data_IF_141159343026
#
_entry.id   IF_141159343026
#
_cell.length_a   1.000
_cell.length_b   1.000
_cell.length_c   1.000
_cell.angle_alpha   90.00
_cell.angle_beta   90.00
_cell.angle_gamma   90.00
#
_symmetry.space_group_name_H-M   'P 1'
#
loop_
_entity.id
_entity.type
_entity.pdbx_description
1 polymer ?
#
# COMPACT_ATOMS: atom_id res chain seq x y z
N UNK A 1 19.00 3.15 -13.53
CA UNK A 1 19.24 4.40 -12.25
C UNK A 1 18.63 3.74 -11.20
N UNK A 2 18.63 4.24 -9.65
CA UNK A 2 18.49 3.69 -8.20
C UNK A 2 16.66 3.45 -8.64
N UNK A 3 16.41 4.55 -9.41
CA UNK A 3 15.04 4.03 -9.48
C UNK A 3 14.18 2.89 -9.82
N UNK A 4 14.82 2.60 -10.84
CA UNK A 4 14.64 1.81 -11.82
C UNK A 4 14.94 0.30 -11.03
N UNK A 5 15.96 0.24 -10.57
CA UNK A 5 16.38 -1.00 -9.99
C UNK A 5 15.59 -1.24 -8.51
N UNK A 6 14.92 -0.39 -8.00
CA UNK A 6 14.34 -0.13 -6.93
C UNK A 6 12.47 -0.47 -7.09
N UNK A 7 12.46 0.12 -8.36
CA UNK A 7 11.26 -0.50 -9.11
C UNK A 7 11.08 -1.77 -8.96
N UNK A 8 12.16 -2.16 -9.97
CA UNK A 8 12.69 -3.38 -10.19
C UNK A 8 12.47 -4.73 -8.87
N UNK A 9 13.15 -4.04 -8.09
CA UNK A 9 13.23 -5.37 -6.77
C UNK A 9 11.77 -5.19 -6.04
N UNK A 10 10.68 -4.12 -6.32
CA UNK A 10 9.12 -4.02 -5.95
C UNK A 10 8.63 -5.06 -6.76
N UNK A 11 8.68 -4.90 -7.89
CA UNK A 11 8.15 -5.29 -9.08
C UNK A 11 8.43 -7.09 -8.80
N UNK A 12 9.52 -7.32 -8.52
CA UNK A 12 10.10 -8.86 -8.12
C UNK A 12 9.20 -9.58 -6.39
N UNK A 13 8.91 -8.38 -5.66
CA UNK A 13 8.31 -8.81 -4.53
C UNK A 13 6.62 -9.39 -4.63
N UNK A 14 6.64 -8.54 -6.03
CA UNK A 14 4.67 -8.50 -6.08
C UNK A 14 4.77 -10.12 -6.80
N UNK A 15 5.67 -10.44 -7.49
CA UNK A 15 5.58 -11.60 -8.31
C UNK A 15 5.92 -12.99 -7.50
N UNK A 16 6.38 -12.56 -6.58
CA UNK A 16 6.49 -13.67 -5.66
C UNK A 16 5.85 -13.84 -4.69
N UNK A 17 4.61 -12.66 -4.03
CA UNK A 17 3.40 -12.96 -3.49
C UNK A 17 2.82 -13.54 -4.42
N UNK A 18 2.50 -13.03 -5.73
CA UNK A 18 1.18 -13.83 -6.28
C UNK A 18 1.89 -15.22 -6.39
N UNK A 19 3.45 -15.66 -6.79
CA UNK A 19 3.39 -16.89 -6.37
C UNK A 19 2.97 -17.81 -5.40
N UNK A 20 3.14 -17.12 -4.40
CA UNK A 20 2.53 -17.86 -2.99
C UNK A 20 0.56 -17.87 -2.61
N UNK A 21 0.15 -17.38 -3.75
CA UNK A 21 -1.29 -17.11 -3.88
C UNK A 21 -2.17 -16.08 -3.00
N UNK A 22 -1.08 -15.19 -3.50
CA UNK A 22 -1.96 -14.11 -3.21
C UNK A 22 -3.27 -13.46 -4.41
N UNK A 23 -4.18 -13.58 -3.51
CA UNK A 23 -5.50 -13.56 -4.26
C UNK A 23 -5.88 -12.16 -4.52
N UNK A 24 -6.33 -11.25 -5.76
CA UNK A 24 -6.26 -10.23 -6.36
C UNK A 24 -6.12 -9.44 -7.46
N UNK A 25 -6.38 -8.39 -8.13
CA UNK A 25 -6.23 -7.97 -9.27
C UNK A 25 -5.53 -6.25 -8.82
N UNK A 26 -5.49 -6.21 -7.91
CA UNK A 26 -5.15 -5.30 -7.10
C UNK A 26 -3.86 -4.75 -6.39
N UNK A 27 -2.58 -4.08 -6.64
CA UNK A 27 -1.31 -3.63 -5.91
C UNK A 27 -1.49 -2.57 -4.74
N UNK A 28 -1.83 -2.36 -3.54
CA UNK A 28 -2.19 -0.69 -3.00
C UNK A 28 -0.59 -0.56 -2.80
N UNK A 29 -0.15 0.39 -2.95
CA UNK A 29 1.48 1.02 -2.70
C UNK A 29 1.05 2.11 -1.73
N UNK A 30 1.51 2.13 -1.04
CA UNK A 30 1.77 2.98 0.56
C UNK A 30 2.89 3.56 1.29
N UNK A 31 2.99 4.81 1.54
CA UNK A 31 3.91 4.89 2.42
C UNK A 31 4.63 6.68 1.78
N UNK A 32 5.12 7.06 2.79
CA UNK A 32 6.17 8.44 1.80
C UNK A 32 6.85 8.55 0.49
N UNK A 33 7.71 7.62 0.21
CA UNK A 33 8.37 7.26 -0.69
C UNK A 33 7.96 7.08 -1.59
N UNK A 34 7.00 6.22 -1.66
CA UNK A 34 6.26 6.06 -3.34
C UNK A 34 5.31 7.49 -3.27
N UNK A 35 4.18 7.48 -2.46
CA UNK A 35 3.44 8.26 -2.68
C UNK A 35 4.24 9.98 -2.87
N UNK A 36 5.68 10.89 -2.64
CA UNK A 36 6.23 11.42 -2.75
C UNK A 36 7.13 11.75 -4.15
N UNK A 37 7.36 10.30 -4.64
CA UNK A 37 8.32 10.25 -6.08
C UNK A 37 7.27 9.64 -7.11
N UNK A 38 6.53 10.32 -7.95
CA UNK A 38 5.88 10.09 -9.29
C UNK A 38 7.30 9.15 -9.97
N UNK A 39 8.29 9.43 -10.29
CA UNK A 39 9.24 8.39 -11.19
C UNK A 39 9.23 7.33 -10.51
N UNK A 40 9.18 7.02 -9.51
CA UNK A 40 9.23 5.40 -8.91
C UNK A 40 7.55 4.75 -8.82
N UNK A 41 6.92 5.86 -8.79
CA UNK A 41 5.58 4.92 -9.06
C UNK A 41 5.22 4.47 -10.37
N UNK A 42 5.59 5.73 -11.32
CA UNK A 42 5.35 5.31 -12.71
C UNK A 42 6.62 3.80 -13.04
N UNK A 43 7.55 4.29 -13.25
CA UNK A 43 8.47 3.06 -13.10
C UNK A 43 7.96 1.24 -12.69
N UNK A 44 7.33 1.51 -11.41
CA UNK A 44 7.09 0.55 -10.56
C UNK A 44 5.40 -0.15 -11.06
N UNK A 45 4.97 0.80 -11.84
CA UNK A 45 3.63 0.49 -13.01
C UNK A 45 3.82 -0.03 -14.29
N UNK A 46 5.15 0.54 -14.98
CA UNK A 46 5.51 -0.35 -15.71
C UNK A 46 5.78 -1.34 -15.85
N UNK A 47 6.48 -1.96 -14.93
CA UNK A 47 7.26 -2.91 -14.51
C UNK A 47 6.08 -3.70 -14.47
N UNK A 48 5.08 -3.69 -13.63
CA UNK A 48 4.18 -4.43 -13.01
C UNK A 48 3.06 -4.75 -14.43
N UNK A 49 3.04 -4.06 -15.23
CA UNK A 49 2.10 -4.11 -16.51
C UNK A 49 3.06 -5.16 -17.28
N UNK A 50 4.60 -4.87 -17.35
CA UNK A 50 4.84 -6.19 -17.92
C UNK A 50 5.48 -7.47 -17.46
N UNK A 51 4.68 -7.89 -15.92
CA UNK A 51 4.98 -8.54 -15.99
C UNK A 51 3.88 -9.88 -14.80
N UNK A 52 2.59 -8.66 -14.81
CA UNK A 52 1.88 -9.03 -14.65
C UNK A 52 0.45 -7.95 -14.95
N UNK A 53 0.07 -8.43 -15.97
CA UNK A 53 -0.80 -7.41 -16.80
C UNK A 53 -2.22 -7.49 -16.35
N UNK A 54 -2.07 -8.57 -15.77
CA UNK A 54 -4.14 -8.47 -14.80
C UNK A 54 -3.27 -7.37 -13.47
N UNK A 55 -2.79 -6.84 -13.28
CA UNK A 55 -2.73 -6.61 -12.21
C UNK A 55 -2.56 -4.43 -12.22
N UNK A 56 -3.40 -4.04 -11.21
CA UNK A 56 -3.52 -2.84 -11.48
C UNK A 56 -2.76 -1.97 -10.15
N UNK A 57 -1.62 -1.43 -10.52
CA UNK A 57 -0.96 -0.29 -9.11
C UNK A 57 -2.25 0.49 -8.77
N UNK A 58 -2.17 1.26 -7.55
CA UNK A 58 -2.85 1.84 -6.93
C UNK A 58 -2.15 2.60 -5.57
N UNK A 59 -2.08 3.88 -5.64
CA UNK A 59 -1.16 5.00 -4.73
C UNK A 59 -2.10 4.56 -3.57
N UNK A 60 -1.77 4.56 -2.61
CA UNK A 60 -3.32 4.75 -1.34
C UNK A 60 -2.95 6.74 -0.68
N UNK A 61 -4.02 7.46 -1.14
CA UNK A 61 -4.29 8.71 -1.25
C UNK A 61 -4.81 9.26 0.33
N UNK A 62 -4.73 8.49 1.00
CA UNK A 62 -5.58 8.71 2.44
C UNK A 62 -4.71 9.36 3.11
N UNK A 63 -4.64 9.79 4.53
CA UNK A 63 -3.46 9.94 5.50
C UNK A 63 -3.28 8.93 5.99
N UNK A 64 -2.22 8.56 6.29
CA UNK A 64 -1.35 7.35 6.79
C UNK A 64 -2.42 7.01 8.20
N UNK A 65 -2.83 8.04 9.05
CA UNK A 65 -2.98 7.87 10.88
C UNK A 65 -4.56 7.09 10.53
N UNK A 66 -5.07 7.41 9.40
CA UNK A 66 -6.83 7.54 9.28
C UNK A 66 -6.82 5.84 9.84
N UNK A 67 -6.53 4.74 9.51
CA UNK A 67 -6.25 3.53 9.86
C UNK A 67 -6.32 3.39 11.62
N UNK A 68 -5.16 3.73 11.82
CA UNK A 68 -5.47 3.95 13.63
C UNK A 68 -6.60 4.77 13.94
N UNK A 69 -6.73 5.67 13.56
CA UNK A 69 -7.99 6.75 14.50
C UNK A 69 -9.41 5.84 13.91
N UNK A 70 -9.59 4.66 13.53
CA UNK A 70 -10.53 4.14 13.00
C UNK A 70 -10.34 2.75 14.19
N UNK A 71 -9.38 2.08 14.00
CA UNK A 71 -9.31 1.72 15.46
C UNK A 71 -8.65 1.74 17.12
N UNK A 72 -8.99 3.07 17.27
CA UNK A 72 -8.51 3.48 18.37
C UNK A 72 -10.67 3.68 18.44
N UNK A 73 -11.21 4.39 17.44
CA UNK A 73 -12.48 4.63 17.98
C UNK A 73 -13.32 3.18 18.44
N UNK A 74 -13.11 2.39 17.46
CA UNK A 74 -13.92 1.34 17.29
C UNK A 74 -13.42 0.46 18.75
N UNK A 75 -11.92 0.17 19.29
CA UNK A 75 -11.67 0.02 21.05
C UNK A 75 -12.66 0.85 21.42
N UNK A 76 -12.70 2.09 22.03
CA UNK A 76 -13.50 3.18 22.32
C UNK A 76 -14.66 2.43 22.55
N UNK A 77 -15.80 2.34 21.22
CA UNK A 77 -17.00 1.62 21.67
C UNK A 77 -17.32 0.48 21.91
N UNK A 78 -16.22 -0.04 21.68
CA UNK A 78 -15.88 -1.58 22.27
C UNK A 78 -16.35 -1.89 23.59
N UNK A 79 -15.14 -0.85 24.37
CA UNK A 79 -14.73 -1.03 25.66
C UNK A 79 -16.24 -0.04 26.51
N UNK A 80 -16.95 -0.25 26.10
CA UNK A 80 -17.86 1.31 26.74
C UNK A 80 -17.45 2.45 27.43
N UNK A 81 -17.98 3.53 26.75
CA UNK A 81 -17.56 4.66 27.17
C UNK A 81 -17.69 4.94 28.66
N UNK A 82 -16.14 4.96 29.24
CA UNK A 82 -15.66 6.17 30.19
C UNK A 82 -15.34 7.22 29.89
N UNK A 83 -16.70 8.16 29.68
CA UNK A 83 -15.84 9.72 29.75
C UNK A 83 -14.89 10.08 30.36
N UNK A 84 -14.32 11.08 30.29
CA UNK A 84 -13.26 11.34 30.73
C UNK A 84 -13.53 11.84 32.06
N UNK A 85 -13.36 11.26 33.50
CA UNK A 85 -13.67 12.30 34.70
C UNK A 85 -12.87 13.78 34.49
N UNK A 86 -13.64 14.55 34.25
CA UNK A 86 -13.07 16.40 34.30
C UNK A 86 -13.53 16.85 36.12
#
# INVERSE_FOLDING_TARGET
GVVDEAAGQLALLVSRLVARGAAGDTVVAAGSVIAGQPRLAEALRARLALTHPALTLRLLDVQPVAGGVVLARRRHEAGGGVAPAV
#
